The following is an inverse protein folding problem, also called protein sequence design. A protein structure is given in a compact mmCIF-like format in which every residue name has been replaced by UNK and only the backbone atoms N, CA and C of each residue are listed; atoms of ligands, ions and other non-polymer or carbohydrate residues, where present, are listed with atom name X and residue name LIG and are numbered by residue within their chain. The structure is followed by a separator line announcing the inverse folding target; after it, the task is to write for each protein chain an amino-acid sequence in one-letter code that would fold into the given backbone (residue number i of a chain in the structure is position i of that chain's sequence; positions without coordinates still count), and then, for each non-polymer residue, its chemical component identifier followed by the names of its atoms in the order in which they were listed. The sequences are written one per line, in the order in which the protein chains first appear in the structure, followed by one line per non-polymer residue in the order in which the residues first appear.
data_IF_750611961553
#
_entry.id   IF_750611961553
#
_cell.length_a   1.000
_cell.length_b   1.000
_cell.length_c   1.000
_cell.angle_alpha   90.00
_cell.angle_beta   90.00
_cell.angle_gamma   90.00
#
_symmetry.space_group_name_H-M   'P 1'
#
loop_
_entity.id
_entity.type
_entity.pdbx_description
1 polymer ?
#
# COMPACT_ATOMS: atom_id res chain seq x y z
N UNK A 1 -5.12 -18.84 -6.88
CA UNK A 1 -5.76 -17.46 -7.61
C UNK A 1 -6.25 -17.64 -8.39
N UNK A 2 -7.98 -17.86 -8.22
CA UNK A 2 -8.78 -17.87 -8.98
C UNK A 2 -9.84 -16.69 -9.25
N UNK A 3 -10.78 -16.51 -9.96
CA UNK A 3 -11.85 -15.44 -10.31
C UNK A 3 -12.93 -15.16 -9.09
N UNK A 4 -13.26 -16.47 -8.19
CA UNK A 4 -13.61 -15.95 -7.07
C UNK A 4 -13.06 -15.58 -5.93
N UNK A 5 -11.75 -16.12 -5.78
CA UNK A 5 -10.41 -15.62 -4.93
C UNK A 5 -10.73 -14.11 -4.97
N UNK A 6 -10.21 -13.60 -6.36
CA UNK A 6 -10.31 -12.62 -6.79
C UNK A 6 -11.55 -11.78 -6.42
N UNK A 7 -12.85 -12.16 -6.32
CA UNK A 7 -14.09 -11.41 -5.98
C UNK A 7 -13.89 -11.04 -4.25
N UNK A 8 -13.34 -12.20 -3.52
CA UNK A 8 -13.34 -12.46 -2.06
C UNK A 8 -12.53 -11.21 -1.71
N UNK A 9 -11.28 -10.79 -2.57
CA UNK A 9 -10.14 -9.89 -2.01
C UNK A 9 -10.84 -8.65 -2.60
N UNK A 10 -11.57 -8.70 -3.45
CA UNK A 10 -12.35 -6.85 -3.86
C UNK A 10 -13.20 -6.72 -2.87
N UNK A 11 -14.30 -7.88 -2.32
CA UNK A 11 -15.59 -7.57 -1.35
C UNK A 11 -14.85 -7.09 0.15
N UNK A 12 -14.01 -7.89 0.04
CA UNK A 12 -12.93 -7.19 1.42
C UNK A 12 -12.31 -6.79 1.73
N UNK A 13 -11.82 -5.64 0.68
CA UNK A 13 -10.68 -4.71 0.05
C UNK A 13 -11.89 -3.28 0.17
N UNK A 14 -13.15 -3.35 -0.46
CA UNK A 14 -14.27 -2.50 -0.20
C UNK A 14 -14.70 -2.47 1.40
N UNK A 15 -14.87 -3.33 1.79
CA UNK A 15 -15.80 -3.84 3.68
C UNK A 15 -14.92 -5.13 4.03
N UNK A 16 -13.75 -4.44 4.76
CA UNK A 16 -12.69 -5.45 5.30
C UNK A 16 -14.09 -6.30 6.69
N UNK A 17 -14.97 -5.68 7.13
CA UNK A 17 -16.09 -5.96 8.54
C UNK A 17 -16.97 -7.40 7.82
N UNK A 18 -17.24 -7.66 6.79
CA UNK A 18 -18.52 -7.97 6.09
C UNK A 18 -17.96 -9.18 7.12
N UNK A 19 -19.39 -9.86 7.94
CA UNK A 19 -19.55 -11.20 7.93
C UNK A 19 -19.10 -12.95 7.08
N UNK A 20 -18.90 -13.62 7.28
CA UNK A 20 -18.33 -14.64 6.19
C UNK A 20 -19.79 -15.02 5.78
N UNK A 21 -20.94 -15.02 6.11
CA UNK A 21 -22.32 -14.98 5.55
C UNK A 21 -22.52 -13.88 4.41
N UNK A 22 -22.29 -12.63 4.84
CA UNK A 22 -22.38 -11.52 3.89
C UNK A 22 -21.68 -11.77 2.49
N UNK A 23 -20.60 -12.28 2.85
CA UNK A 23 -19.02 -12.36 1.99
C UNK A 23 -19.60 -13.40 0.93
N UNK A 24 -20.08 -14.70 1.81
CA UNK A 24 -20.74 -15.68 0.78
C UNK A 24 -21.65 -15.34 -0.35
N UNK A 25 -22.85 -14.63 0.74
CA UNK A 25 -23.81 -14.10 -0.58
C UNK A 25 -23.57 -13.39 -1.31
N UNK A 26 -22.61 -12.40 -1.28
CA UNK A 26 -21.95 -11.32 -2.52
C UNK A 26 -21.09 -11.74 -3.50
N UNK A 27 -20.70 -13.12 -3.50
CA UNK A 27 -19.62 -14.25 -3.94
C UNK A 27 -19.96 -14.79 -4.39
N UNK A 28 -21.34 -15.29 -4.48
CA UNK A 28 -22.20 -16.51 -4.81
C UNK A 28 -22.03 -17.84 -4.32
N UNK A 29 -21.32 -17.86 -3.16
CA UNK A 29 -20.75 -19.27 -2.65
C UNK A 29 -21.75 -19.97 -1.11
N UNK A 30 -21.75 -21.02 -1.05
CA UNK A 30 -22.23 -21.17 0.40
C UNK A 30 -21.34 -21.05 1.28
N UNK A 31 -21.57 -21.51 2.33
CA UNK A 31 -21.05 -20.54 3.78
C UNK A 31 -19.72 -21.25 3.72
N UNK A 32 -19.44 -22.38 3.37
CA UNK A 32 -18.29 -23.42 3.80
C UNK A 32 -17.55 -23.04 2.78
N UNK A 33 -17.25 -23.29 1.21
CA UNK A 33 -16.64 -23.21 0.31
C UNK A 33 -15.78 -21.92 0.32
N UNK A 34 -16.81 -20.59 0.89
CA UNK A 34 -16.26 -19.41 1.19
C UNK A 34 -15.12 -19.20 2.12
N UNK A 35 -15.86 -19.91 3.41
CA UNK A 35 -14.66 -19.83 5.02
C UNK A 35 -13.62 -20.60 4.34
N UNK A 36 -13.64 -21.52 3.73
CA UNK A 36 -11.98 -22.03 3.01
C UNK A 36 -11.61 -21.08 2.49
N UNK A 37 -11.65 -20.66 1.29
CA UNK A 37 -11.40 -19.93 0.86
C UNK A 37 -10.28 -18.61 0.77
N UNK A 38 -11.18 -17.95 2.19
CA UNK A 38 -10.54 -17.36 3.25
C UNK A 38 -9.53 -17.67 3.91
N UNK A 39 -9.59 -18.75 4.17
CA UNK A 39 -8.50 -19.02 5.35
C UNK A 39 -7.81 -19.55 4.14
N UNK A 40 -7.92 -19.92 3.32
CA UNK A 40 -6.54 -20.14 2.21
C UNK A 40 -5.82 -18.90 1.88
N UNK A 41 -6.39 -17.79 1.83
CA UNK A 41 -6.03 -16.57 1.03
C UNK A 41 -5.21 -15.83 2.18
N UNK A 42 -5.78 -16.01 3.57
CA UNK A 42 -5.09 -15.92 4.63
C UNK A 42 -3.83 -16.22 5.26
N UNK A 43 -3.95 -17.47 5.26
CA UNK A 43 -2.85 -18.81 5.10
C UNK A 43 -1.21 -18.55 4.20
N UNK A 44 -1.96 -18.56 3.24
CA UNK A 44 -0.60 -18.07 2.02
C UNK A 44 -0.48 -16.39 1.87
N UNK A 45 -0.69 -15.71 2.86
CA UNK A 45 0.11 -14.62 3.46
C UNK A 45 -0.74 -13.43 1.76
N UNK A 46 -1.55 -14.17 1.15
CA UNK A 46 -2.47 -13.21 0.02
C UNK A 46 -3.43 -12.18 0.44
N UNK A 47 -3.41 -12.66 2.17
CA UNK A 47 -4.28 -11.36 3.31
C UNK A 47 -3.46 -10.81 4.38
N UNK A 48 -2.61 -9.97 4.34
CA UNK A 48 -1.90 -9.97 5.32
C UNK A 48 -2.35 -8.83 6.60
N UNK A 49 -3.80 -8.85 6.82
CA UNK A 49 -4.22 -8.11 7.49
C UNK A 49 -5.33 -7.22 7.12
N UNK A 50 -6.27 -7.07 8.48
CA UNK A 50 -7.01 -6.34 8.29
C UNK A 50 -6.84 -4.78 8.92
N UNK A 51 -7.59 -3.62 8.44
CA UNK A 51 -6.82 -2.26 8.89
C UNK A 51 -8.01 -1.50 9.07
N UNK A 52 -8.60 -0.60 10.06
CA UNK A 52 -9.44 0.48 10.11
C UNK A 52 -9.07 1.64 8.92
N UNK A 53 -9.60 2.15 7.97
CA UNK A 53 -9.16 3.44 7.38
C UNK A 53 -9.76 4.47 8.28
N UNK A 54 -8.82 5.37 8.94
CA UNK A 54 -8.95 6.31 9.65
C UNK A 54 -8.93 7.63 9.05
N UNK A 55 -9.69 8.52 9.53
CA UNK A 55 -9.88 9.92 9.38
C UNK A 55 -8.40 10.65 9.75
N UNK A 56 -7.57 11.41 8.87
CA UNK A 56 -6.38 11.69 9.89
C UNK A 56 -6.49 13.70 10.02
N UNK A 57 -7.39 13.77 9.27
CA UNK A 57 -7.80 15.20 10.03
C UNK A 57 -8.59 14.78 11.33
N UNK A 58 -9.40 14.10 11.79
CA UNK A 58 -9.69 13.80 12.88
C UNK A 58 -8.90 13.27 14.18
N UNK A 59 -7.80 12.90 13.16
CA UNK A 59 -6.68 12.32 14.64
C UNK A 59 -5.84 13.16 14.51
N UNK A 60 -5.73 14.93 13.97
CA UNK A 60 -5.10 15.82 14.29
C UNK A 60 -3.59 15.80 13.30
N UNK A 61 -3.68 14.80 12.24
CA UNK A 61 -3.03 15.34 11.36
C UNK A 61 -3.52 16.01 9.79
N UNK A 62 -3.52 17.56 10.38
CA UNK A 62 -3.91 18.08 9.46
C UNK A 62 -3.04 18.57 8.09
N UNK A 63 -1.86 18.27 7.66
CA UNK A 63 -1.17 18.31 6.42
C UNK A 63 -1.08 16.83 6.03
N UNK A 64 -0.51 16.67 4.76
CA UNK A 64 0.42 15.68 4.10
C UNK A 64 1.64 16.27 3.60
N UNK A 65 2.55 15.95 3.60
CA UNK A 65 4.21 16.48 2.87
C UNK A 65 4.48 15.46 2.02
N UNK A 66 4.55 15.48 0.71
CA UNK A 66 5.30 14.58 0.02
C UNK A 66 6.95 15.09 -0.20
N UNK A 67 8.25 14.01 -0.07
CA UNK A 67 9.26 15.10 -0.25
C UNK A 67 9.83 14.35 -1.21
N UNK A 68 10.68 15.11 -1.95
CA UNK A 68 11.84 14.35 -2.51
C UNK A 68 13.10 15.02 -2.53
N UNK A 69 13.82 13.77 -1.75
CA UNK A 69 15.14 13.59 -1.42
C UNK A 69 16.36 13.51 -2.55
N UNK A 70 17.12 14.18 -3.10
CA UNK A 70 18.45 13.31 -4.09
C UNK A 70 19.58 13.71 -3.44
N UNK A 71 20.41 12.03 -3.68
CA UNK A 71 21.26 11.70 -2.97
C UNK A 71 22.60 12.46 -3.59
N UNK A 72 23.30 13.07 -3.15
CA UNK A 72 24.96 13.97 -4.20
C UNK A 72 25.44 12.60 -4.43
N UNK A 73 25.85 11.64 -3.60
CA UNK A 73 26.25 10.51 -4.15
C UNK A 73 25.45 9.06 -3.75
N UNK A 74 25.42 8.47 -5.01
CA UNK A 74 25.06 7.11 -4.87
C UNK A 74 25.75 5.86 -4.28
N UNK A 75 26.48 6.38 -3.52
CA UNK A 75 27.13 4.87 -3.10
C UNK A 75 26.17 3.85 -2.32
N UNK A 76 26.62 2.63 -2.01
CA UNK A 76 25.71 1.91 -1.20
C UNK A 76 25.48 2.41 0.52
N UNK A 77 26.68 2.85 0.75
CA UNK A 77 26.57 3.39 2.26
C UNK A 77 25.82 4.77 2.17
N UNK A 78 25.79 5.64 1.70
CA UNK A 78 25.40 6.72 1.88
C UNK A 78 23.44 6.57 1.67
N UNK A 79 23.33 5.62 0.90
CA UNK A 79 21.57 4.77 0.39
C UNK A 79 21.33 4.48 1.85
N UNK A 80 22.02 3.42 2.50
CA UNK A 80 21.44 2.83 3.37
C UNK A 80 21.74 3.25 4.64
N UNK A 81 21.98 4.62 4.66
CA UNK A 81 22.42 5.29 6.06
C UNK A 81 21.42 6.34 6.05
N UNK A 82 20.79 6.51 4.78
CA UNK A 82 19.64 7.48 4.86
C UNK A 82 18.41 7.01 4.74
N UNK A 83 18.06 5.64 4.62
CA UNK A 83 16.84 4.43 4.44
C UNK A 83 16.86 4.08 6.07
N UNK A 84 17.88 3.98 6.36
CA UNK A 84 17.91 3.64 8.40
C UNK A 84 17.44 5.00 9.29
N UNK A 85 18.18 6.28 8.56
CA UNK A 85 17.38 7.67 9.73
C UNK A 85 15.94 8.08 8.86
N UNK A 86 15.42 7.54 7.84
CA UNK A 86 14.27 7.69 7.22
C UNK A 86 13.30 6.68 8.10
N UNK A 87 13.33 5.35 8.44
CA UNK A 87 12.59 4.25 9.43
C UNK A 87 12.47 4.70 10.83
N UNK A 88 13.59 5.79 11.29
CA UNK A 88 13.16 6.15 12.52
C UNK A 88 12.50 7.42 13.06
N UNK A 89 11.96 7.84 11.41
CA UNK A 89 10.72 9.05 11.77
C UNK A 89 9.79 8.75 11.57
N UNK A 90 8.25 8.42 12.27
CA UNK A 90 8.08 7.79 12.84
C UNK A 90 6.48 8.57 12.03
N UNK A 91 6.92 9.95 11.63
CA UNK A 91 5.81 10.71 10.52
C UNK A 91 6.07 10.17 9.51
N UNK A 92 7.19 9.47 8.98
CA UNK A 92 7.39 9.12 7.63
C UNK A 92 6.64 7.54 7.22
N UNK A 93 5.20 7.75 6.42
CA UNK A 93 4.54 6.79 6.77
C UNK A 93 4.82 5.72 5.70
N UNK A 94 5.40 6.22 4.65
CA UNK A 94 5.87 5.71 3.41
C UNK A 94 7.09 6.21 2.65
N UNK A 95 7.97 5.76 2.62
CA UNK A 95 9.36 5.99 1.88
C UNK A 95 9.43 4.61 0.59
N UNK A 96 9.72 5.15 -0.65
CA UNK A 96 9.80 4.91 -1.86
C UNK A 96 10.92 5.25 -2.48
N UNK A 97 12.21 4.45 -3.27
CA UNK A 97 12.95 4.51 -3.88
C UNK A 97 12.75 5.09 -5.57
N UNK A 98 12.87 5.97 -6.04
CA UNK A 98 12.67 6.35 -7.72
C UNK A 98 13.60 6.28 -8.50
N UNK A 99 13.73 5.85 -9.74
CA UNK A 99 14.98 6.13 -10.60
C UNK A 99 14.39 6.75 -11.23
N UNK A 100 15.44 7.70 -11.82
CA UNK A 100 14.91 9.26 -12.77
C UNK A 100 15.27 10.37 -11.65
N UNK A 101 15.34 11.41 -12.75
CA UNK A 101 15.29 12.64 -12.14
C UNK A 101 13.56 12.51 -11.54
N UNK A 102 13.34 12.52 -10.32
CA UNK A 102 11.49 12.94 -9.80
C UNK A 102 11.13 14.59 -10.19
N UNK A 103 11.79 15.15 -10.93
CA UNK A 103 11.40 15.75 -12.06
C UNK A 103 10.28 17.46 -11.26
N UNK A 104 10.92 18.18 -10.73
CA UNK A 104 10.42 19.05 -10.94
C UNK A 104 9.79 19.59 -12.22
N UNK A 105 8.47 19.67 -12.23
CA UNK A 105 7.82 19.90 -13.61
C UNK A 105 8.89 21.07 -14.90
N UNK A 106 8.86 20.57 -16.19
CA UNK A 106 9.84 20.97 -16.65
C UNK A 106 9.40 22.76 -16.89
N UNK A 107 9.64 23.42 -17.73
CA UNK A 107 9.56 24.93 -17.57
C UNK A 107 8.66 25.22 -18.17
N UNK A 108 7.77 24.37 -18.92
CA UNK A 108 6.45 24.15 -19.15
C UNK A 108 5.17 24.08 -18.86
N UNK A 109 5.77 23.43 -17.24
CA UNK A 109 4.62 22.92 -15.98
C UNK A 109 4.64 21.66 -16.39
N UNK A 110 4.76 20.67 -17.32
CA UNK A 110 4.05 19.54 -17.62
C UNK A 110 5.13 18.43 -16.63
N UNK A 111 4.33 17.52 -16.32
CA UNK A 111 4.73 16.55 -15.30
C UNK A 111 5.70 15.17 -16.08
N UNK A 112 7.23 15.11 -15.76
CA UNK A 112 7.59 13.85 -16.22
C UNK A 112 7.28 12.51 -15.63
N UNK A 113 6.95 11.76 -16.60
CA UNK A 113 6.97 10.26 -16.40
C UNK A 113 7.43 9.86 -14.76
N UNK A 114 7.20 9.79 -13.78
CA UNK A 114 7.61 8.95 -12.66
C UNK A 114 8.58 7.77 -13.24
N UNK A 115 9.59 7.71 -12.23
CA UNK A 115 10.54 6.42 -12.14
C UNK A 115 9.54 5.45 -12.09
N UNK A 116 9.60 3.77 -12.40
CA UNK A 116 8.93 2.93 -11.40
C UNK A 116 9.24 2.72 -9.84
N UNK A 117 8.65 3.00 -9.16
CA UNK A 117 9.12 2.93 -7.67
C UNK A 117 9.20 1.35 -7.01
N UNK A 118 10.47 1.25 -6.59
CA UNK A 118 11.05 0.28 -5.88
C UNK A 118 10.36 0.23 -4.29
N UNK A 119 9.72 -0.85 -3.76
CA UNK A 119 9.63 -0.92 -2.36
C UNK A 119 11.09 -0.94 -1.53
N UNK A 120 11.47 -0.26 -0.69
CA UNK A 120 12.29 -0.09 0.06
C UNK A 120 11.44 -0.56 1.66
#
# INVERSE_FOLDING_TARGET
MDSIDRKILAELQADGRLSITELAERVNLSLSPCHRRLRTLEQEGVITGYRANLDPAKMGFNFLAIVFATLKEGDKKAVSAFEEAVEEIPQIVLAQRLFGDPGLPDARGNPRSPGVPETV
#
